data_IF_934147904652
#
_entry.id   IF_934147904652
#
_cell.length_a   1.000
_cell.length_b   1.000
_cell.length_c   1.000
_cell.angle_alpha   90.00
_cell.angle_beta   90.00
_cell.angle_gamma   90.00
#
_symmetry.space_group_name_H-M   'P 1'
#
loop_
_entity.id
_entity.type
_entity.pdbx_description
1 polymer ?
#
# COMPACT_ATOMS: atom_id res chain seq x y z
N UNK A 1 -24.89 4.53 13.04
CA UNK A 1 -24.32 3.34 12.92
C UNK A 1 -24.65 2.38 12.87
N UNK A 2 -24.46 1.32 11.81
CA UNK A 2 -24.37 -0.36 11.74
C UNK A 2 -23.37 -1.07 11.84
N UNK A 3 -23.09 -1.56 12.70
CA UNK A 3 -21.81 -2.80 12.29
C UNK A 3 -22.36 -4.05 11.90
N UNK A 4 -21.24 -4.76 10.71
CA UNK A 4 -21.87 -6.14 10.72
C UNK A 4 -20.65 -6.88 10.74
N UNK A 5 -20.49 -7.72 11.59
CA UNK A 5 -19.55 -8.76 11.76
C UNK A 5 -19.63 -9.55 11.25
N UNK A 6 -18.66 -10.31 9.35
CA UNK A 6 -18.50 -11.27 9.34
C UNK A 6 -17.32 -12.36 9.13
N UNK A 7 -16.98 -13.21 8.96
CA UNK A 7 -15.76 -14.09 8.84
C UNK A 7 -15.11 -13.31 7.97
N UNK A 8 -13.87 -12.82 8.72
CA UNK A 8 -12.54 -12.46 7.83
C UNK A 8 -12.66 -10.58 7.99
N UNK A 9 -13.75 -10.33 8.07
CA UNK A 9 -14.02 -8.75 7.74
C UNK A 9 -15.38 -8.11 8.58
N UNK A 10 -15.15 -6.93 8.77
CA UNK A 10 -16.18 -6.34 9.60
C UNK A 10 -16.70 -4.70 8.48
N UNK A 11 -18.06 -5.05 8.40
CA UNK A 11 -18.75 -3.41 7.81
C UNK A 11 -19.24 -2.48 8.75
N UNK A 12 -18.91 -1.78 8.66
CA UNK A 12 -19.31 -0.50 9.16
C UNK A 12 -20.25 0.54 8.19
N UNK A 13 -21.43 0.94 8.35
CA UNK A 13 -22.46 2.10 7.29
C UNK A 13 -22.92 3.20 8.51
N UNK A 14 -22.97 3.98 8.12
CA UNK A 14 -23.43 5.30 7.72
C UNK A 14 -23.79 6.51 7.30
N UNK A 15 -24.62 6.88 7.02
CA UNK A 15 -25.38 8.37 6.30
C UNK A 15 -25.80 7.82 5.10
N UNK A 16 -24.68 8.27 3.77
CA UNK A 16 -24.82 7.61 2.71
C UNK A 16 -24.01 6.46 2.18
N UNK A 17 -24.67 5.69 1.18
CA UNK A 17 -24.50 4.50 0.36
C UNK A 17 -22.74 4.48 -0.01
N UNK A 18 -22.37 5.86 -0.78
CA UNK A 18 -20.98 5.97 -0.97
C UNK A 18 -20.62 7.16 -0.41
N UNK A 19 -19.03 7.10 0.24
CA UNK A 19 -18.23 6.17 -0.77
C UNK A 19 -17.89 4.82 0.25
N UNK A 20 -17.17 3.61 -0.90
CA UNK A 20 -17.03 2.40 0.04
C UNK A 20 -15.52 2.72 0.43
N UNK A 21 -15.47 2.49 1.63
CA UNK A 21 -13.36 2.57 2.00
C UNK A 21 -13.23 1.32 2.80
N UNK A 22 -12.09 0.60 1.93
CA UNK A 22 -12.04 -0.65 2.22
C UNK A 22 -10.02 -0.67 2.29
N UNK A 23 -10.34 -1.46 3.88
CA UNK A 23 -8.86 -1.58 4.17
C UNK A 23 -8.49 -3.19 3.76
N UNK A 24 -7.90 -3.61 3.13
CA UNK A 24 -7.46 -4.71 2.65
C UNK A 24 -6.27 -5.55 3.74
N UNK A 25 -5.46 -5.05 3.81
CA UNK A 25 -4.29 -5.46 4.75
C UNK A 25 -4.49 -4.78 6.05
N UNK A 26 -5.65 -4.03 6.83
CA UNK A 26 -5.59 -4.07 8.58
C UNK A 26 -5.79 -4.78 9.39
N UNK A 27 -5.78 -5.85 8.93
CA UNK A 27 -5.83 -7.26 9.71
C UNK A 27 -4.71 -7.24 10.74
N UNK A 28 -4.51 -8.74 11.93
CA UNK A 28 -3.12 -8.55 12.64
C UNK A 28 -1.97 -8.87 11.59
N UNK A 29 -1.45 -8.18 12.22
CA UNK A 29 0.31 -8.23 11.94
C UNK A 29 0.91 -9.66 12.73
N UNK A 30 1.01 -11.06 11.95
CA UNK A 30 1.67 -12.37 12.26
C UNK A 30 3.25 -12.63 11.98
N UNK A 31 3.87 -12.90 12.85
CA UNK A 31 5.37 -13.08 12.85
C UNK A 31 6.17 -11.69 12.86
N UNK A 32 5.59 -10.73 11.33
CA UNK A 32 6.80 -9.69 11.26
C UNK A 32 5.68 -8.72 11.57
N UNK A 33 6.04 -7.58 12.41
CA UNK A 33 5.20 -6.37 12.37
C UNK A 33 5.10 -5.23 11.60
N UNK A 34 5.30 -5.58 10.51
CA UNK A 34 5.45 -4.88 9.19
C UNK A 34 4.48 -5.72 7.67
N UNK A 35 3.90 -6.63 8.67
CA UNK A 35 3.38 -7.30 7.19
C UNK A 35 2.14 -6.33 6.81
N UNK A 36 1.35 -5.62 7.79
CA UNK A 36 0.23 -4.94 8.01
C UNK A 36 0.36 -3.74 7.08
N UNK A 37 -0.87 -3.22 6.83
CA UNK A 37 -0.94 -1.24 6.39
C UNK A 37 -1.40 -0.87 7.48
N UNK A 38 -0.10 -0.73 8.12
CA UNK A 38 -0.64 0.00 9.72
C UNK A 38 -0.87 1.52 9.32
N UNK A 39 -2.36 1.52 10.56
CA UNK A 39 -3.07 2.38 10.82
C UNK A 39 -3.67 3.17 9.20
N UNK A 40 -3.78 2.19 8.23
CA UNK A 40 -4.76 2.73 6.92
C UNK A 40 -6.06 2.48 7.51
N UNK A 41 -6.54 1.20 8.36
CA UNK A 41 -7.53 1.61 8.91
C UNK A 41 -8.32 2.46 9.56
N UNK A 42 -7.30 3.75 10.32
CA UNK A 42 -7.53 4.63 11.17
C UNK A 42 -7.75 6.20 10.28
N UNK A 43 -7.24 6.11 8.83
CA UNK A 43 -7.07 7.04 7.70
C UNK A 43 -8.71 6.88 7.06
N UNK A 44 -8.77 5.53 7.02
CA UNK A 44 -9.98 5.00 6.33
C UNK A 44 -11.40 5.63 7.62
N UNK A 45 -11.33 5.29 8.37
CA UNK A 45 -12.14 5.37 9.73
C UNK A 45 -12.42 6.98 9.84
N UNK A 46 -11.80 7.83 9.94
CA UNK A 46 -11.63 9.11 9.85
C UNK A 46 -12.35 9.52 8.54
N UNK A 47 -11.91 9.05 7.67
CA UNK A 47 -12.65 10.22 6.16
C UNK A 47 -13.57 9.64 6.27
N UNK A 48 -14.35 8.50 6.86
CA UNK A 48 -15.78 7.42 6.52
C UNK A 48 -16.34 8.53 7.11
N UNK A 49 -15.83 8.82 8.43
CA UNK A 49 -16.56 9.78 9.48
C UNK A 49 -17.11 11.24 8.79
N UNK A 50 -16.15 11.29 7.94
CA UNK A 50 -16.10 13.20 7.80
C UNK A 50 -17.35 12.70 6.33
N UNK A 51 -17.10 11.73 5.59
CA UNK A 51 -18.12 11.92 4.31
C UNK A 51 -19.50 10.91 4.60
N UNK A 52 -19.92 9.99 5.46
CA UNK A 52 -20.54 8.85 5.20
C UNK A 52 -19.98 7.71 4.26
N UNK A 53 -20.83 7.15 4.12
CA UNK A 53 -20.56 5.71 3.55
C UNK A 53 -20.57 4.79 3.95
N UNK A 54 -19.70 3.75 3.69
CA UNK A 54 -19.45 2.27 4.24
C UNK A 54 -17.94 2.02 4.20
N UNK A 55 -17.63 1.38 5.35
CA UNK A 55 -16.10 1.42 5.57
C UNK A 55 -16.28 -0.84 5.71
N UNK A 56 -15.01 -0.77 5.24
CA UNK A 56 -14.79 -2.30 5.07
C UNK A 56 -13.48 -2.71 5.06
N UNK A 57 -13.35 -3.36 6.96
CA UNK A 57 -12.10 -3.52 7.44
C UNK A 57 -11.89 -5.11 7.54
N UNK A 58 -10.78 -5.95 6.57
CA UNK A 58 -9.92 -6.97 7.06
C UNK A 58 -9.70 -7.19 8.67
N UNK A 59 -10.16 -8.17 8.94
CA UNK A 59 -9.70 -8.42 10.36
C UNK A 59 -8.80 -10.09 10.23
N UNK A 60 -8.36 -10.08 9.07
CA UNK A 60 -7.38 -11.63 8.98
C UNK A 60 -6.26 -11.15 8.53
N UNK A 61 -4.89 -11.69 8.65
CA UNK A 61 -3.70 -11.46 8.75
C UNK A 61 -3.39 -11.07 6.41
N UNK A 62 -3.04 -10.54 6.16
CA UNK A 62 -2.80 -10.86 4.74
C UNK A 62 -1.37 -11.78 4.65
N UNK A 63 -0.95 -12.51 5.69
CA UNK A 63 -0.14 -13.37 5.66
C UNK A 63 -0.95 -14.83 4.60
N UNK A 64 -0.58 -15.52 3.49
CA UNK A 64 -0.88 -16.91 3.35
C UNK A 64 -1.34 -18.12 3.89
N UNK A 65 0.01 -17.85 4.64
CA UNK A 65 -0.21 -19.38 5.60
C UNK A 65 -1.57 -19.56 6.39
N UNK A 66 -1.73 -18.24 6.88
CA UNK A 66 -3.03 -18.01 8.01
C UNK A 66 -4.12 -16.97 7.74
N UNK A 67 -4.28 -16.57 6.74
CA UNK A 67 -5.23 -15.27 5.72
C UNK A 67 -5.39 -15.43 4.74
N UNK A 68 -5.68 -14.27 4.45
CA UNK A 68 -5.94 -14.04 2.55
C UNK A 68 -5.13 -12.68 2.58
N UNK A 69 -4.63 -12.30 1.48
CA UNK A 69 -4.58 -11.08 0.76
C UNK A 69 -5.30 -10.80 -0.30
N UNK A 70 -6.20 -9.92 0.28
CA UNK A 70 -7.56 -9.94 -0.61
C UNK A 70 -6.65 -8.93 -1.81
N UNK A 71 -5.74 -8.43 -2.29
CA UNK A 71 -5.28 -7.77 -3.20
C UNK A 71 -4.51 -8.52 -4.04
N UNK A 72 -5.14 -9.98 -3.70
CA UNK A 72 -4.09 -10.67 -5.00
C UNK A 72 -5.49 -11.80 -5.55
N UNK A 73 -4.80 -12.84 -6.30
CA UNK A 73 -6.16 -13.77 -7.59
C UNK A 73 -5.94 -15.22 -6.43
N UNK A 74 -7.37 -16.00 -6.86
CA UNK A 74 -7.72 -17.13 -5.85
C UNK A 74 -6.59 -18.10 -6.74
N UNK A 75 -5.94 -18.95 -5.47
CA UNK A 75 -4.82 -19.82 -6.36
C UNK A 75 -5.90 -21.14 -6.42
N UNK A 76 -5.17 -22.20 -7.50
CA UNK A 76 -5.99 -23.48 -8.09
C UNK A 76 -5.71 -24.19 -6.91
N UNK A 77 -6.68 -24.88 -6.58
CA UNK A 77 -7.27 -25.76 -5.45
C UNK A 77 -5.68 -26.23 -5.13
N UNK A 78 -5.07 -27.29 -6.42
CA UNK A 78 -4.30 -28.33 -6.12
C UNK A 78 -2.80 -27.06 -5.59
N UNK A 79 -2.66 -26.13 -6.40
CA UNK A 79 -1.41 -25.54 -6.15
C UNK A 79 -1.51 -25.15 -4.42
N UNK A 80 -2.33 -24.43 -4.13
CA UNK A 80 -2.62 -23.87 -2.72
C UNK A 80 -2.65 -24.84 -1.60
N UNK A 81 -2.44 -26.04 -2.00
CA UNK A 81 -2.33 -27.23 -0.57
C UNK A 81 -0.82 -27.62 -0.78
N UNK A 82 -0.44 -28.03 -1.86
CA UNK A 82 1.04 -28.52 -2.33
C UNK A 82 2.03 -27.35 -1.76
N UNK A 83 1.89 -25.90 -1.76
CA UNK A 83 2.61 -24.88 -1.59
C UNK A 83 2.36 -24.63 0.31
N UNK A 84 1.62 -25.16 0.86
CA UNK A 84 1.27 -24.64 2.39
C UNK A 84 2.72 -25.32 3.16
N UNK A 85 2.63 -25.97 2.92
CA UNK A 85 4.06 -26.74 3.36
C UNK A 85 5.45 -26.30 3.50
N UNK A 86 5.27 -25.72 2.33
CA UNK A 86 6.74 -24.43 1.82
C UNK A 86 6.44 -23.00 2.32
N UNK A 87 5.35 -22.94 2.99
CA UNK A 87 4.97 -21.41 3.55
C UNK A 87 5.24 -21.48 5.50
N UNK A 88 4.79 -22.64 5.77
CA UNK A 88 4.53 -23.08 6.84
C UNK A 88 6.34 -23.19 7.36
N UNK A 89 7.04 -23.98 6.35
CA UNK A 89 9.07 -23.91 7.17
C UNK A 89 9.32 -23.03 6.64
N UNK A 90 9.20 -22.45 5.64
CA UNK A 90 9.50 -21.03 5.05
C UNK A 90 10.79 -21.40 3.82
N UNK A 91 10.58 -22.20 3.47
CA UNK A 91 11.24 -23.19 2.19
C UNK A 91 10.81 -23.02 0.95
N UNK A 92 11.66 -23.00 -0.32
CA UNK A 92 12.20 -22.34 -1.62
C UNK A 92 11.46 -20.95 -1.80
N UNK A 93 12.15 -20.32 -0.98
CA UNK A 93 11.84 -18.42 -1.22
C UNK A 93 11.70 -18.18 -2.88
N UNK A 94 12.18 -18.99 -3.66
CA UNK A 94 11.85 -18.50 -5.19
C UNK A 94 10.44 -19.14 -5.68
N UNK A 95 10.22 -19.76 -5.22
CA UNK A 95 8.70 -20.05 -5.65
C UNK A 95 7.51 -19.95 -4.11
N UNK A 96 7.90 -19.35 -3.08
CA UNK A 96 6.99 -18.69 -2.33
C UNK A 96 7.17 -17.11 -2.69
N UNK A 97 7.80 -16.39 -3.31
CA UNK A 97 7.89 -15.07 -3.81
C UNK A 97 7.22 -14.67 -4.93
N UNK A 98 7.06 -15.76 -6.00
CA UNK A 98 6.35 -16.18 -7.34
C UNK A 98 4.30 -16.50 -6.85
N UNK A 99 4.59 -17.30 -6.19
CA UNK A 99 3.17 -17.58 -5.15
C UNK A 99 2.55 -16.45 -4.77
N UNK A 100 3.66 -15.82 -3.52
CA UNK A 100 2.96 -14.34 -3.16
C UNK A 100 2.47 -13.08 -4.32
N UNK A 101 3.21 -13.12 -5.32
CA UNK A 101 2.89 -12.23 -6.61
C UNK A 101 1.38 -12.04 -6.84
N UNK A 102 1.31 -13.56 -6.67
CA UNK A 102 -0.13 -14.08 -7.83
C UNK A 102 -1.42 -14.14 -7.05
N UNK A 103 -1.00 -15.16 -5.68
CA UNK A 103 -1.83 -15.76 -5.30
C UNK A 103 -2.43 -14.85 -3.81
N UNK A 104 -3.53 -15.62 -2.78
CA UNK A 104 -4.20 -14.61 -2.17
C UNK A 104 -4.12 -15.66 -1.20
N UNK A 105 -3.77 -16.41 -0.43
CA UNK A 105 -3.63 -17.85 0.20
C UNK A 105 -3.37 -19.22 -0.14
N UNK A 106 -2.23 -19.57 0.76
CA UNK A 106 -2.05 -21.08 0.92
C UNK A 106 -3.35 -21.81 1.90
N UNK A 107 -3.42 -23.24 1.53
CA UNK A 107 -4.64 -24.06 1.99
C UNK A 107 -3.73 -25.46 2.67
N UNK A 108 -4.41 -25.07 4.29
CA UNK A 108 -3.88 -27.02 4.67
C UNK A 108 -4.36 -27.99 4.16
N UNK A 109 -5.54 -27.70 3.57
CA UNK A 109 -6.34 -29.52 3.10
C UNK A 109 -7.65 -28.72 2.14
N UNK A 110 -8.30 -29.61 1.86
CA UNK A 110 -9.63 -29.17 0.83
C UNK A 110 -10.44 -28.40 1.58
N UNK A 111 -10.31 -28.73 2.78
CA UNK A 111 -11.57 -27.53 3.89
C UNK A 111 -11.17 -26.83 3.85
N UNK A 112 -9.89 -26.55 4.58
CA UNK A 112 -9.53 -24.85 4.77
C UNK A 112 -9.27 -24.27 3.42
N UNK A 113 -9.33 -24.51 2.53
CA UNK A 113 -9.22 -24.14 0.60
C UNK A 113 -10.41 -23.22 0.81
N UNK A 114 -11.77 -24.36 1.26
CA UNK A 114 -13.35 -24.41 0.50
C UNK A 114 -13.53 -22.88 1.59
N UNK A 115 -13.34 -22.59 2.87
CA UNK A 115 -13.21 -22.06 3.98
C UNK A 115 -12.62 -20.35 3.40
N UNK A 116 -11.56 -20.34 3.11
CA UNK A 116 -10.36 -19.21 2.62
C UNK A 116 -11.68 -18.55 1.32
N UNK A 117 -11.82 -19.62 0.96
CA UNK A 117 -12.81 -19.57 -0.74
C UNK A 117 -13.66 -18.68 -0.36
N UNK A 118 -14.54 -19.41 0.91
CA UNK A 118 -15.63 -18.74 0.60
C UNK A 118 -15.37 -17.46 1.87
N UNK A 119 -14.26 -17.06 2.49
CA UNK A 119 -13.94 -15.44 2.94
C UNK A 119 -13.82 -14.80 1.73
N UNK A 120 -13.10 -15.04 1.15
CA UNK A 120 -12.39 -14.36 0.29
C UNK A 120 -13.50 -13.68 -0.90
N UNK A 121 -14.74 -14.76 -1.33
CA UNK A 121 -15.72 -14.32 -2.33
C UNK A 121 -16.56 -13.42 -1.39
N UNK A 122 -16.98 -13.95 -0.03
CA UNK A 122 -18.05 -12.89 0.75
C UNK A 122 -17.26 -11.51 0.69
N UNK A 123 -16.18 -11.27 1.25
CA UNK A 123 -15.67 -10.19 1.19
C UNK A 123 -15.46 -9.32 -0.18
N UNK A 124 -15.22 -9.80 -0.95
CA UNK A 124 -15.72 -9.27 -2.37
C UNK A 124 -16.87 -8.85 -3.18
N UNK A 125 -18.23 -9.66 -2.75
CA UNK A 125 -19.32 -9.65 -2.79
C UNK A 125 -19.80 -8.71 -2.26
N UNK A 126 -19.37 -8.27 -1.28
CA UNK A 126 -19.19 -6.50 -0.28
C UNK A 126 -19.05 -5.70 -0.89
N UNK A 127 -17.97 -5.86 -1.09
CA UNK A 127 -16.97 -4.85 -1.83
C UNK A 127 -17.41 -4.32 -3.28
N UNK A 128 -18.06 -5.40 -3.89
CA UNK A 128 -18.64 -5.43 -5.21
C UNK A 128 -19.99 -3.86 -5.48
N UNK A 129 -20.81 -3.73 -4.32
CA UNK A 129 -22.30 -3.00 -4.15
C UNK A 129 -21.88 -1.71 -4.42
N UNK A 130 -20.61 -1.36 -3.73
CA UNK A 130 -20.04 -0.07 -3.82
C UNK A 130 -20.04 0.19 -5.55
N UNK A 131 -20.15 1.46 -6.00
CA UNK A 131 -20.03 2.59 -7.45
C UNK A 131 -18.54 3.32 -6.95
N UNK A 132 -18.45 4.01 -5.64
CA UNK A 132 -17.32 4.50 -5.65
C UNK A 132 -16.66 3.70 -4.39
N UNK A 133 -15.22 3.02 -4.93
CA UNK A 133 -14.50 2.40 -4.41
C UNK A 133 -12.86 3.10 -3.76
N UNK A 134 -12.86 3.76 -2.53
CA UNK A 134 -11.38 3.50 -2.24
C UNK A 134 -10.64 2.85 -1.35
N UNK A 135 -9.96 2.28 -1.98
CA UNK A 135 -9.11 0.65 -1.11
C UNK A 135 -7.85 1.61 -0.96
N UNK A 136 -7.64 1.58 0.51
CA UNK A 136 -6.79 2.31 1.68
C UNK A 136 -5.49 1.31 1.90
N UNK A 137 -4.88 1.85 1.56
CA UNK A 137 -3.27 0.33 1.99
C UNK A 137 -2.52 1.56 2.79
N UNK A 138 -1.61 1.39 2.85
CA UNK A 138 -0.77 2.19 3.65
C UNK A 138 1.67 2.12 2.88
N UNK A 139 1.57 3.24 2.72
CA UNK A 139 3.32 3.39 1.94
C UNK A 139 3.82 3.56 3.02
N UNK A 140 5.32 2.81 3.15
CA UNK A 140 6.20 2.99 3.78
C UNK A 140 6.97 4.09 3.34
N UNK A 141 7.27 5.35 4.14
CA UNK A 141 8.03 6.67 4.11
C UNK A 141 9.52 6.51 3.69
N UNK A 142 9.50 6.23 2.55
CA UNK A 142 10.91 5.23 1.96
C UNK A 142 11.00 6.49 1.00
N UNK A 143 12.57 6.53 0.28
CA UNK A 143 13.39 7.05 -0.82
C UNK A 143 12.30 6.91 -1.82
N UNK A 144 12.21 5.92 -2.16
CA UNK A 144 11.55 4.90 -3.39
C UNK A 144 10.54 6.01 -3.74
N UNK A 145 9.64 6.56 -2.72
CA UNK A 145 8.33 7.21 -2.91
C UNK A 145 8.07 8.95 -3.22
N UNK A 146 9.61 9.49 -2.70
CA UNK A 146 9.39 11.24 -2.94
C UNK A 146 8.92 11.40 -3.90
N UNK A 147 8.22 12.63 -4.21
CA UNK A 147 8.17 13.44 -3.04
C UNK A 147 7.05 12.79 -2.66
N UNK A 148 5.97 11.67 -2.79
CA UNK A 148 4.89 11.43 -2.36
C UNK A 148 4.87 11.18 -0.61
N UNK A 149 3.90 12.00 -0.47
CA UNK A 149 3.14 11.51 0.93
C UNK A 149 1.82 11.10 1.30
N UNK A 150 1.18 10.93 -0.23
CA UNK A 150 0.06 10.16 -0.54
C UNK A 150 -0.18 9.81 -1.44
N UNK A 151 0.22 8.11 -2.19
CA UNK A 151 -0.08 8.55 -4.13
C UNK A 151 -1.54 7.50 -4.24
N UNK A 152 -2.03 7.98 -5.70
CA UNK A 152 -3.07 7.58 -5.35
C UNK A 152 -3.24 7.29 -6.87
N UNK A 153 -3.57 5.75 -7.01
CA UNK A 153 -3.76 4.92 -8.25
C UNK A 153 -4.96 4.79 -8.30
N UNK A 154 -5.51 5.19 -10.04
CA UNK A 154 -6.47 4.82 -10.74
C UNK A 154 -6.90 3.51 -11.63
N UNK A 155 -7.32 2.42 -10.61
CA UNK A 155 -7.65 1.77 -11.18
C UNK A 155 -8.68 1.43 -12.20
N UNK A 156 -9.55 2.41 -12.40
CA UNK A 156 -10.85 2.25 -13.32
C UNK A 156 -10.43 2.73 -14.59
N UNK A 157 -11.37 2.14 -15.62
CA UNK A 157 -11.04 2.42 -16.75
C UNK A 157 -11.83 3.12 -17.86
N UNK A 158 -12.42 3.97 -17.03
CA UNK A 158 -13.44 5.27 -17.18
C UNK A 158 -12.55 6.31 -18.15
N UNK A 159 -12.64 6.64 -19.24
CA UNK A 159 -12.32 7.32 -20.29
C UNK A 159 -11.79 9.00 -19.48
N UNK A 160 -10.64 9.74 -19.22
CA UNK A 160 -10.66 10.98 -18.95
C UNK A 160 -10.76 11.25 -17.49
N UNK A 161 -11.06 10.05 -16.84
CA UNK A 161 -11.02 10.12 -15.40
C UNK A 161 -9.58 10.14 -14.07
N UNK A 162 -8.61 9.69 -15.32
CA UNK A 162 -7.59 9.87 -14.45
C UNK A 162 -7.21 11.38 -14.61
N UNK A 163 -7.43 11.94 -15.89
CA UNK A 163 -7.27 13.93 -16.14
C UNK A 163 -8.00 14.50 -14.91
N UNK A 164 -9.30 14.25 -14.53
CA UNK A 164 -9.85 14.74 -13.75
C UNK A 164 -9.41 14.85 -12.39
N UNK A 165 -8.76 13.34 -11.81
CA UNK A 165 -8.48 13.31 -10.25
C UNK A 165 -7.14 13.76 -10.58
N UNK A 166 -5.99 14.25 -11.38
CA UNK A 166 -5.19 14.71 -11.32
C UNK A 166 -5.39 16.21 -11.18
N UNK A 167 -6.15 16.62 -11.53
CA UNK A 167 -6.89 18.42 -11.53
C UNK A 167 -7.19 18.53 -10.28
N UNK A 168 -7.83 17.79 -9.85
CA UNK A 168 -7.94 17.52 -8.25
C UNK A 168 -7.11 17.42 -7.18
N UNK A 169 -5.81 16.87 -7.62
CA UNK A 169 -4.89 16.74 -6.59
C UNK A 169 -3.94 17.90 -6.75
N UNK A 170 -4.04 18.53 -8.39
CA UNK A 170 -3.09 19.49 -8.11
C UNK A 170 -4.13 21.22 -7.00
N UNK A 171 -5.35 21.04 -7.11
CA UNK A 171 -5.97 21.48 -6.33
C UNK A 171 -5.73 21.27 -5.07
N UNK A 172 -6.23 20.11 -4.38
CA UNK A 172 -5.49 20.14 -3.07
C UNK A 172 -3.87 20.25 -2.52
N UNK A 173 -3.12 20.18 -3.41
CA UNK A 173 -2.60 20.41 -3.41
C UNK A 173 -1.31 21.64 -3.32
N UNK A 174 -2.51 22.64 -4.01
CA UNK A 174 -2.49 24.29 -3.71
C UNK A 174 -3.13 24.72 -2.09
N UNK A 175 -4.16 23.77 -2.20
CA UNK A 175 -4.83 24.00 -0.59
C UNK A 175 -3.79 23.53 0.31
N UNK A 176 -3.57 22.82 0.80
CA UNK A 176 -2.82 22.24 1.62
C UNK A 176 -0.97 22.45 1.76
N UNK A 177 -0.59 23.46 0.86
CA UNK A 177 1.21 23.66 0.60
C UNK A 177 1.51 24.41 1.68
N UNK A 178 0.87 24.88 2.58
CA UNK A 178 1.22 25.13 3.66
C UNK A 178 1.55 24.50 4.81
N UNK A 179 0.51 23.26 4.89
CA UNK A 179 0.73 22.33 5.42
C UNK A 179 1.75 20.93 5.10
N UNK A 180 2.01 20.88 4.28
CA UNK A 180 3.37 20.31 3.33
C UNK A 180 4.80 20.95 3.91
N UNK A 181 4.62 22.19 3.36
CA UNK A 181 5.60 22.99 3.92
C UNK A 181 6.31 23.27 5.32
N UNK A 182 5.41 22.83 6.32
CA UNK A 182 5.49 22.95 7.38
C UNK A 182 5.94 21.47 7.86
N UNK A 183 5.42 20.60 7.10
CA UNK A 183 5.79 19.08 7.56
C UNK A 183 6.98 18.45 6.73
N UNK A 184 7.58 19.09 6.24
CA UNK A 184 8.38 18.69 5.13
C UNK A 184 9.99 18.60 5.98
N UNK A 185 10.28 18.82 6.97
CA UNK A 185 11.44 18.61 7.88
C UNK A 185 11.26 16.96 8.44
N UNK A 186 9.92 17.59 9.31
CA UNK A 186 9.74 16.09 10.01
C UNK A 186 9.74 14.64 8.61
N UNK A 187 9.10 15.00 7.68
CA UNK A 187 8.52 13.66 6.65
C UNK A 187 10.06 13.43 6.44
N UNK A 188 10.67 14.59 6.04
CA UNK A 188 12.22 14.06 5.34
C UNK A 188 12.62 13.59 6.57
N UNK A 189 13.02 13.80 7.48
CA UNK A 189 13.98 12.87 8.85
C UNK A 189 13.17 11.57 8.97
N UNK A 190 11.64 11.44 8.84
CA UNK A 190 10.64 9.77 8.89
C UNK A 190 11.84 9.04 7.66
N UNK A 191 11.35 9.90 6.75
CA UNK A 191 12.31 9.10 5.13
C UNK A 191 13.62 8.69 5.78
N UNK A 192 14.59 9.53 6.09
CA UNK A 192 15.91 9.11 6.31
C UNK A 192 16.13 8.41 7.46
N UNK A 193 15.45 7.95 8.45
CA UNK A 193 14.76 6.88 9.85
C UNK A 193 14.58 5.73 9.51
N UNK A 194 13.70 5.64 7.95
CA UNK A 194 13.33 4.40 7.78
C UNK A 194 14.35 3.80 6.65
N UNK A 195 15.14 4.83 5.91
CA UNK A 195 16.20 3.87 5.05
C UNK A 195 17.09 3.68 5.95
N UNK A 196 17.28 4.19 7.18
CA UNK A 196 18.13 3.79 8.19
C UNK A 196 18.10 2.20 8.69
N UNK A 197 16.90 2.03 9.06
CA UNK A 197 15.90 0.84 10.06
C UNK A 197 16.30 0.14 8.37
N UNK A 198 16.01 0.09 7.16
CA UNK A 198 16.04 -0.77 6.37
C UNK A 198 17.30 -1.52 6.32
N UNK A 199 17.78 -0.54 5.75
CA UNK A 199 19.43 -1.04 5.42
C UNK A 199 20.08 -1.37 6.53
N UNK A 200 20.33 -1.24 8.21
CA UNK A 200 20.38 -1.70 9.13
C UNK A 200 20.18 -2.81 8.87
N UNK A 201 18.78 -3.37 9.54
CA UNK A 201 18.07 -4.73 8.88
C UNK A 201 18.55 -5.79 7.83
N UNK A 202 18.55 -5.61 6.99
CA UNK A 202 19.33 -6.14 5.53
C UNK A 202 20.49 -6.83 6.15
N UNK A 203 21.48 -5.79 6.46
CA UNK A 203 23.20 -6.03 6.99
C UNK A 203 23.16 -7.02 8.10
N UNK A 204 21.56 -6.86 9.17
CA UNK A 204 21.44 -7.52 10.62
C UNK A 204 21.10 -9.14 10.13
N UNK A 205 20.40 -9.35 9.28
CA UNK A 205 19.53 -10.42 8.53
C UNK A 205 20.56 -11.15 7.58
N UNK A 206 21.87 -10.74 6.75
CA UNK A 206 22.19 -11.14 5.97
C UNK A 206 24.05 -10.95 5.91
N UNK A 207 24.18 -10.23 6.92
CA UNK A 207 25.49 -9.70 7.00
C UNK A 207 26.12 -9.57 5.87
N UNK A 208 25.85 -9.20 4.79
CA UNK A 208 26.55 -8.93 3.68
C UNK A 208 25.59 -7.81 2.86
N UNK A 209 25.90 -6.64 2.17
CA UNK A 209 24.98 -6.29 1.33
C UNK A 209 25.15 -6.78 -0.07
N UNK A 210 25.63 -8.31 -0.47
CA UNK A 210 25.56 -8.94 -2.07
C UNK A 210 23.99 -9.25 -2.24
N UNK A 211 24.15 -8.79 -3.35
CA UNK A 211 22.33 -8.92 -4.20
C UNK A 211 22.29 -10.58 -3.61
N UNK A 212 23.52 -11.44 -4.25
CA UNK A 212 23.26 -12.82 -4.73
C UNK A 212 22.55 -13.66 -3.38
N UNK A 213 22.51 -13.07 -1.85
CA UNK A 213 22.26 -13.59 -0.69
C UNK A 213 21.34 -13.32 -0.08
N UNK A 214 20.48 -12.43 -0.51
CA UNK A 214 19.36 -11.10 -0.10
C UNK A 214 18.23 -11.68 -0.44
N UNK A 215 17.14 -12.37 0.39
CA UNK A 215 15.57 -12.59 -0.23
C UNK A 215 15.32 -11.65 -1.29
N UNK A 216 14.59 -12.31 -2.63
CA UNK A 216 14.37 -11.05 -3.93
C UNK A 216 13.70 -10.07 -3.29
N UNK A 217 12.48 -9.97 -2.35
CA UNK A 217 11.68 -8.87 -1.63
C UNK A 217 12.51 -7.88 -1.10
N UNK A 218 13.83 -7.87 -0.39
CA UNK A 218 14.60 -7.24 -0.03
C UNK A 218 15.53 -6.58 -1.14
N UNK A 219 15.55 -7.16 -2.34
CA UNK A 219 16.32 -7.23 -3.55
C UNK A 219 15.83 -6.37 -4.43
N UNK A 220 14.42 -6.17 -4.34
CA UNK A 220 13.33 -5.34 -5.30
C UNK A 220 13.20 -4.18 -4.29
N UNK A 221 13.16 -4.34 -3.59
CA UNK A 221 13.23 -2.90 -2.57
C UNK A 221 14.26 -1.81 -2.53
N UNK A 222 15.46 -2.79 -2.31
CA UNK A 222 16.54 -1.58 -2.40
C UNK A 222 17.25 -1.37 -3.61
N UNK A 223 16.85 -2.12 -4.80
CA UNK A 223 16.30 -1.62 -6.34
C UNK A 223 15.88 -0.52 -6.17
N UNK A 224 14.34 -0.08 -6.07
CA UNK A 224 13.68 0.90 -5.87
C UNK A 224 14.03 2.02 -5.01
N UNK A 225 15.07 1.84 -3.99
CA UNK A 225 15.31 3.21 -2.88
C UNK A 225 16.43 3.91 -3.92
N UNK A 226 17.53 2.90 -4.51
CA UNK A 226 18.67 3.10 -5.28
C UNK A 226 17.77 4.14 -6.71
N UNK A 227 16.79 3.26 -6.93
CA UNK A 227 16.22 4.01 -8.42
C UNK A 227 15.42 5.77 -7.69
N UNK A 228 15.16 5.66 -6.30
CA UNK A 228 14.45 6.99 -5.57
C UNK A 228 15.59 7.87 -5.45
N UNK A 229 16.82 7.36 -5.03
CA UNK A 229 18.43 8.27 -5.19
C UNK A 229 18.26 8.65 -6.86
N UNK A 230 18.72 7.95 -7.36
CA UNK A 230 19.18 9.06 -9.06
C UNK A 230 18.07 9.97 -9.43
N UNK A 231 16.92 9.58 -9.00
CA UNK A 231 16.12 11.29 -9.16
C UNK A 231 16.50 12.65 -8.68
N UNK A 232 17.00 12.56 -7.31
CA UNK A 232 17.66 13.74 -6.95
C UNK A 232 19.02 13.23 -6.43
N UNK A 233 19.87 12.85 -6.85
CA UNK A 233 21.72 12.76 -6.86
C UNK A 233 22.20 12.66 -8.17
N UNK A 234 23.37 13.19 -8.61
CA UNK A 234 23.71 13.40 -9.85
C UNK A 234 24.54 11.93 -9.68
N UNK A 235 24.87 11.34 -11.23
CA UNK A 235 25.12 10.07 -11.54
C UNK A 235 26.52 9.82 -10.95
N UNK A 236 27.54 10.89 -11.01
CA UNK A 236 29.11 10.61 -10.39
C UNK A 236 28.41 10.37 -8.80
N UNK A 237 27.71 10.52 -8.20
CA UNK A 237 27.24 10.21 -6.79
C UNK A 237 26.99 8.37 -6.64
N UNK A 238 26.09 8.58 -7.45
CA UNK A 238 25.74 6.73 -7.44
C UNK A 238 26.70 6.15 -8.22
N UNK A 239 27.79 6.43 -8.83
CA UNK A 239 28.34 5.42 -9.31
C UNK A 239 29.58 5.20 -8.08
N UNK A 240 29.91 6.44 -7.50
CA UNK A 240 30.62 6.15 -6.08
C UNK A 240 29.80 5.36 -4.97
N UNK A 241 28.58 5.04 -4.81
CA UNK A 241 28.20 4.19 -4.09
C UNK A 241 27.92 2.68 -4.79
N UNK A 242 27.82 3.27 -6.12
CA UNK A 242 27.95 1.42 -6.89
C UNK A 242 29.15 0.95 -6.51
N UNK A 243 30.39 1.78 -6.63
CA UNK A 243 31.82 1.06 -6.31
C UNK A 243 31.95 0.63 -5.15
N UNK A 244 31.39 1.69 -4.31
CA UNK A 244 31.77 1.08 -2.69
C UNK A 244 30.45 1.23 -1.25
N UNK A 245 29.37 0.45 -1.72
CA UNK A 245 28.26 0.65 -1.42
C UNK A 245 28.75 0.26 0.18
N UNK A 246 28.38 1.12 1.44
CA UNK A 246 28.16 1.10 2.87
C UNK A 246 27.03 1.52 3.21
N UNK A 247 26.40 1.16 4.71
CA UNK A 247 25.71 2.04 4.73
C UNK A 247 25.70 3.43 5.29
N UNK A 248 27.17 3.58 5.76
CA UNK A 248 27.26 5.34 5.81
C UNK A 248 27.47 5.81 4.06
N UNK A 249 27.49 5.09 3.02
CA UNK A 249 27.54 5.68 2.18
C UNK A 249 26.02 6.02 1.26
N UNK A 250 25.38 4.99 1.42
CA UNK A 250 23.97 5.00 1.32
C UNK A 250 23.20 5.69 1.80
N UNK A 251 23.49 6.37 3.38
CA UNK A 251 22.46 7.32 3.90
C UNK A 251 23.04 8.61 3.80
N UNK A 252 24.92 8.90 3.74
CA UNK A 252 24.95 10.16 2.81
C UNK A 252 24.37 10.46 2.14
N UNK A 253 24.43 9.98 0.59
CA UNK A 253 23.64 9.43 -0.52
C UNK A 253 22.06 10.11 -0.39
N UNK A 254 21.40 9.59 0.76
CA UNK A 254 19.81 9.50 1.43
C UNK A 254 20.31 11.27 1.56
N UNK A 255 20.34 11.44 2.98
CA UNK A 255 20.21 12.79 3.16
C UNK A 255 20.79 13.64 1.77
N UNK A 256 21.87 13.27 0.93
CA UNK A 256 21.54 14.78 -0.12
C UNK A 256 20.22 14.27 -1.14
N UNK A 257 19.98 13.19 -1.31
CA UNK A 257 18.66 13.38 -2.13
C UNK A 257 17.02 14.12 -1.52
N UNK A 258 17.43 14.30 0.02
CA UNK A 258 16.33 14.33 0.86
C UNK A 258 16.54 16.27 0.63
N UNK A 259 17.91 16.45 0.92
CA UNK A 259 17.98 18.10 0.89
C UNK A 259 17.46 18.50 -0.63
N UNK A 260 17.25 17.85 -1.63
CA UNK A 260 17.36 18.46 -3.03
C UNK A 260 16.09 18.34 -3.28
N UNK A 261 15.43 16.96 -2.68
CA UNK A 261 13.89 16.93 -2.72
C UNK A 261 12.96 18.19 -2.32
N UNK A 262 11.88 18.30 -3.23
CA UNK A 262 10.82 19.08 -2.93
C UNK A 262 10.24 18.64 -1.67
N UNK A 263 9.03 19.69 -1.46
CA UNK A 263 8.43 19.46 -0.01
C UNK A 263 7.17 18.53 -0.90
N UNK A 264 6.80 17.79 -0.02
CA UNK A 264 6.08 16.83 0.42
C UNK A 264 4.98 16.75 -0.85
N UNK A 265 4.02 16.02 -1.14
CA UNK A 265 2.38 16.10 -2.03
C UNK A 265 1.87 15.28 -2.28
N UNK A 266 1.04 15.22 -2.76
CA UNK A 266 -0.10 14.15 -3.19
C UNK A 266 0.05 14.02 -4.77
N UNK A 267 0.59 12.72 -4.99
CA UNK A 267 0.75 12.14 -6.36
C UNK A 267 0.01 11.39 -6.70
N UNK A 268 -0.05 11.11 -7.95
CA UNK A 268 -1.39 10.16 -8.90
C UNK A 268 0.24 9.33 -9.86
N UNK A 269 0.08 7.98 -9.47
CA UNK A 269 0.68 7.14 -10.09
C UNK A 269 1.86 6.85 -10.07
N UNK A 270 2.49 8.01 -9.23
CA UNK A 270 4.20 8.37 -9.28
C UNK A 270 5.11 7.15 -9.01
N UNK A 271 4.68 6.84 -7.98
CA UNK A 271 5.15 5.08 -7.87
C UNK A 271 4.52 3.98 -7.74
N UNK A 272 3.64 3.80 -7.48
CA UNK A 272 1.97 3.04 -7.55
C UNK A 272 1.38 3.37 -8.78
N UNK A 273 1.07 2.00 -9.64
CA UNK A 273 0.60 1.98 -10.96
C UNK A 273 -0.25 0.92 -10.63
N UNK A 274 -0.82 0.54 -9.65
CA UNK A 274 -1.83 -1.01 -9.62
C UNK A 274 -1.59 -1.86 -10.27
N UNK A 275 -0.34 -2.32 -10.89
CA UNK A 275 0.19 -3.69 -11.67
C UNK A 275 0.04 -4.94 -10.59
N UNK A 276 0.38 -4.71 -9.30
CA UNK A 276 0.12 -5.54 -8.05
C UNK A 276 -1.36 -5.75 -7.53
N UNK A 277 -2.16 -5.12 -7.96
CA UNK A 277 -3.79 -5.03 -7.64
C UNK A 277 -4.47 -6.60 -8.49
N UNK A 278 -4.33 -7.50 -8.29
CA UNK A 278 -4.94 -8.46 -8.93
C UNK A 278 -6.02 -8.83 -8.67
N UNK A 279 -6.34 -9.02 -7.29
CA UNK A 279 -7.67 -9.39 -6.63
C UNK A 279 -8.74 -8.05 -7.26
N UNK A 280 -8.50 -6.49 -6.72
CA UNK A 280 -9.53 -5.68 -7.33
C UNK A 280 -9.67 -6.15 -8.74
N UNK A 281 -8.97 -5.81 -9.51
CA UNK A 281 -9.13 -5.77 -10.93
C UNK A 281 -9.88 -6.71 -11.65
N UNK A 282 -9.51 -8.47 -11.04
CA UNK A 282 -10.29 -9.09 -11.57
C UNK A 282 -11.59 -9.36 -10.98
N UNK A 283 -11.98 -8.56 -9.80
CA UNK A 283 -13.39 -8.61 -8.57
C UNK A 283 -14.17 -7.32 -9.11
N UNK A 284 -13.25 -6.03 -9.71
CA UNK A 284 -14.49 -5.08 -9.88
C UNK A 284 -14.31 -4.82 -11.13
N UNK A 285 -13.33 -5.52 -11.97
CA UNK A 285 -13.95 -5.19 -13.51
C UNK A 285 -14.10 -6.14 -14.55
N UNK A 286 -14.79 -5.68 -15.71
CA UNK A 286 -14.86 -4.85 -16.34
C UNK A 286 -16.34 -4.15 -15.74
N UNK A 287 -16.05 -2.71 -15.49
CA UNK A 287 -17.55 -2.27 -14.85
C UNK A 287 -17.19 -0.44 -15.21
N UNK A 288 -18.51 0.34 -14.97
CA UNK A 288 -18.31 1.57 -14.78
C UNK A 288 -18.23 2.33 -13.32
N UNK A 289 -18.14 1.14 -12.36
CA UNK A 289 -17.07 1.68 -11.00
C UNK A 289 -15.97 2.79 -10.94
N UNK A 290 -16.09 4.05 -9.73
CA UNK A 290 -14.93 4.70 -10.19
C UNK A 290 -14.02 4.06 -8.32
N UNK A 291 -12.94 3.16 -9.02
CA UNK A 291 -11.91 2.30 -8.36
C UNK A 291 -10.97 3.27 -7.86
N UNK A 292 -10.56 3.36 -6.63
CA UNK A 292 -9.07 4.09 -6.44
C UNK A 292 -7.88 3.33 -5.45
N UNK A 293 -6.80 3.41 -5.50
CA UNK A 293 -6.02 3.21 -4.45
C UNK A 293 -5.75 4.20 -4.07
N UNK A 294 -5.58 4.46 -2.45
CA UNK A 294 -5.27 5.11 -1.97
C UNK A 294 -3.84 5.00 -1.40
N UNK A 295 -2.60 4.78 -0.93
CA UNK A 295 -1.52 4.97 -0.81
C UNK A 295 -0.30 5.83 0.50
N UNK A 296 -1.94 6.41 1.70
CA UNK A 296 -0.88 7.52 2.14
C UNK A 296 0.41 6.71 3.11
N UNK A 297 1.03 7.50 3.15
CA UNK A 297 2.42 7.19 3.68
C UNK A 297 2.46 6.49 5.26
N UNK A 298 3.27 6.22 5.77
CA UNK A 298 3.19 5.66 7.45
C UNK A 298 3.21 7.07 8.11
N UNK A 299 4.11 7.99 7.48
CA UNK A 299 3.99 9.28 7.91
C UNK A 299 2.74 10.31 8.28
N UNK A 300 1.88 9.92 7.31
CA UNK A 300 0.27 10.87 7.32
C UNK A 300 -0.45 9.30 7.90
N UNK A 301 -0.03 8.12 7.81
CA UNK A 301 -1.06 7.55 8.37
C UNK A 301 -0.93 7.07 10.19
N UNK A 302 0.11 7.39 10.84
CA UNK A 302 0.96 6.99 11.75
C UNK A 302 0.55 8.88 12.74
N UNK A 303 1.19 9.75 12.52
CA UNK A 303 1.99 10.73 12.67
C UNK A 303 1.01 12.16 12.79
N UNK A 304 0.27 11.74 11.06
CA UNK A 304 -0.81 12.67 11.53
C UNK A 304 -2.20 12.10 10.88
N UNK A 305 -2.79 11.40 11.35
CA UNK A 305 -3.93 10.62 10.38
C UNK A 305 -5.30 11.41 10.57
N UNK A 306 -5.87 12.45 11.19
CA UNK A 306 -6.55 13.44 11.03
C UNK A 306 -6.10 14.27 10.02
N UNK A 307 -5.12 14.64 9.45
CA UNK A 307 -5.02 15.37 8.72
C UNK A 307 -4.92 14.12 7.30
N UNK A 308 -4.43 13.24 6.93
CA UNK A 308 -4.24 12.30 6.10
C UNK A 308 -5.62 12.28 5.90
N UNK A 309 -6.68 11.94 6.65
CA UNK A 309 -8.05 11.73 6.60
C UNK A 309 -8.65 12.79 6.16
N UNK A 310 -8.29 14.48 6.11
CA UNK A 310 -8.93 15.68 5.59
C UNK A 310 -8.55 15.47 4.02
N UNK A 311 -7.29 15.34 3.67
CA UNK A 311 -6.77 15.29 2.56
C UNK A 311 -7.43 14.13 1.55
N UNK A 312 -7.81 13.16 2.19
CA UNK A 312 -8.18 11.94 1.57
C UNK A 312 -10.10 12.21 1.39
N UNK A 313 -10.37 12.86 1.86
CA UNK A 313 -12.12 12.91 2.52
C UNK A 313 -11.97 14.29 1.31
N UNK A 314 -11.39 15.34 1.08
CA UNK A 314 -11.38 16.39 0.08
C UNK A 314 -11.57 15.93 -1.41
N UNK A 315 -10.55 15.21 -1.51
CA UNK A 315 -10.17 14.20 -2.72
C UNK A 315 -11.59 13.93 -3.06
N UNK A 316 -11.95 13.19 -2.10
CA UNK A 316 -13.33 11.84 -2.49
C UNK A 316 -14.35 12.80 -2.77
N UNK A 317 -14.35 14.01 -2.33
CA UNK A 317 -15.73 14.99 -2.08
C UNK A 317 -15.85 15.86 -3.18
N UNK A 318 -14.39 16.31 -3.87
CA UNK A 318 -14.55 16.65 -5.03
C UNK A 318 -14.68 16.07 -6.12
N UNK A 319 -14.06 14.50 -5.96
CA UNK A 319 -14.34 13.71 -7.41
C UNK A 319 -16.24 13.43 -7.12
N UNK A 320 -17.07 12.53 -5.96
CA UNK A 320 -18.43 13.04 -5.67
C UNK A 320 -19.28 14.12 -6.40
N UNK A 321 -18.61 15.33 -5.93
CA UNK A 321 -19.69 16.68 -6.75
C UNK A 321 -19.33 16.44 -7.90
N UNK A 322 -18.17 16.36 -8.40
CA UNK A 322 -17.75 16.67 -10.53
C UNK A 322 -18.31 15.74 -11.17
N UNK A 323 -18.15 14.43 -10.71
CA UNK A 323 -18.12 12.76 -11.75
C UNK A 323 -19.20 12.01 -11.74
N UNK A 324 -19.99 11.99 -10.24
CA UNK A 324 -20.66 11.34 -9.89
C UNK A 324 -22.23 12.21 -10.18
#
# INVERSE_FOLDING_TARGET
>A
MRADFRTGFIIYREGNKEPYYVTLHSGPALERPMSRDGNSETVASLSWLKTGGTLIVSTIPRKRAYGIDFNRDIPPKKEAIEIYADFVKDVNQKRLYEFRKKYAFAARDPEDYAQRLFIYKSFWNEVKKGFYISLVHTAYSRIKILPSIMDITVLSTKYGLKKHIIDIVEEVNSHYANFFKKVEKSYKRVVYLEEERAINNILRVYRTIGLDKIQMEFLENMKKDLEGLKRYCEESEIDILRENFTTANFLSLTKKALQRCEPPRVTVEHFFKGSKSIGPRKQLFPSDRIVLNFEPTTFLTFWHPHKGSEIMAEIITKILERLI
#
